data_IF_656688217266
#
_entry.id   IF_656688217266
#
_cell.length_a   1.000
_cell.length_b   1.000
_cell.length_c   1.000
_cell.angle_alpha   90.00
_cell.angle_beta   90.00
_cell.angle_gamma   90.00
#
_symmetry.space_group_name_H-M   'P 1'
#
loop_
_entity.id
_entity.type
_entity.pdbx_description
1 polymer ?
#
# COMPACT_ATOMS: atom_id res chain seq x y z
N UNK A 1 -8.05 15.37 -17.99
CA UNK A 1 -8.41 14.09 -17.67
C UNK A 1 -7.53 13.22 -16.96
N UNK A 2 -6.29 14.34 -16.68
CA UNK A 2 -5.19 13.63 -15.95
C UNK A 2 -5.30 13.25 -14.46
N UNK A 3 -6.16 14.03 -13.80
CA UNK A 3 -6.87 13.98 -12.22
C UNK A 3 -7.67 12.94 -11.85
N UNK A 4 -8.34 12.71 -12.44
CA UNK A 4 -9.39 11.66 -12.28
C UNK A 4 -8.67 10.35 -12.71
N UNK A 5 -7.97 10.22 -14.03
CA UNK A 5 -7.06 9.25 -14.07
C UNK A 5 -5.93 8.65 -12.98
N UNK A 6 -5.25 9.65 -12.05
CA UNK A 6 -4.42 10.04 -11.24
C UNK A 6 -5.18 8.80 -9.47
N UNK A 7 -6.15 9.56 -9.56
CA UNK A 7 -7.12 9.40 -8.39
C UNK A 7 -7.57 7.98 -8.36
N UNK A 8 -8.05 7.42 -10.03
CA UNK A 8 -8.33 6.20 -10.19
C UNK A 8 -7.47 5.02 -10.03
N UNK A 9 -6.10 5.28 -10.40
CA UNK A 9 -4.96 4.46 -10.12
C UNK A 9 -4.85 4.51 -8.59
N UNK A 10 -4.63 5.62 -8.12
CA UNK A 10 -3.98 5.35 -6.57
C UNK A 10 -5.21 4.38 -5.70
N UNK A 11 -6.97 4.64 -6.02
CA UNK A 11 -7.83 3.94 -5.30
C UNK A 11 -7.35 2.71 -5.99
N UNK A 12 -6.88 2.22 -6.76
CA UNK A 12 -6.74 0.93 -7.62
C UNK A 12 -5.65 0.13 -6.79
N UNK A 13 -4.37 0.85 -6.62
CA UNK A 13 -3.21 0.86 -5.85
C UNK A 13 -3.48 0.87 -4.38
N UNK A 14 -4.12 1.14 -3.89
CA UNK A 14 -4.58 1.30 -2.07
C UNK A 14 -5.52 -0.19 -2.44
N UNK A 15 -6.46 -0.35 -3.22
CA UNK A 15 -7.35 -1.58 -3.05
C UNK A 15 -6.29 -2.87 -3.81
N UNK A 16 -5.48 -2.78 -4.27
CA UNK A 16 -4.51 -4.10 -4.62
C UNK A 16 -3.46 -4.48 -3.03
N UNK A 17 -2.89 -3.26 -2.74
CA UNK A 17 -2.35 -3.10 -1.68
C UNK A 17 -3.02 -3.84 -0.48
N UNK A 18 -4.33 -3.27 0.45
CA UNK A 18 -5.26 -3.99 0.83
C UNK A 18 -5.23 -5.39 0.66
N UNK A 19 -5.73 -6.10 -0.17
CA UNK A 19 -5.69 -7.18 -0.74
C UNK A 19 -4.48 -8.26 -0.34
N UNK A 20 -3.44 -7.21 -0.34
CA UNK A 20 -2.32 -7.89 0.64
C UNK A 20 -2.41 -8.73 2.25
N UNK A 21 -3.56 -8.40 2.79
CA UNK A 21 -4.04 -8.92 4.21
C UNK A 21 -4.57 -10.27 3.74
N UNK A 22 -5.59 -10.47 2.68
CA UNK A 22 -6.62 -11.55 2.59
C UNK A 22 -5.56 -12.77 2.25
N UNK A 23 -3.83 -12.33 1.81
CA UNK A 23 -2.93 -13.49 1.43
C UNK A 23 -2.52 -14.99 3.05
N UNK A 24 -3.01 -15.61 2.55
CA UNK A 24 -2.81 -16.81 4.23
C UNK A 24 -1.31 -17.09 4.36
N UNK A 25 -1.17 -16.90 5.61
CA UNK A 25 0.60 -17.09 5.50
C UNK A 25 0.82 -18.47 5.94
N UNK A 26 1.19 -19.35 5.11
CA UNK A 26 1.51 -20.90 4.96
C UNK A 26 2.79 -20.86 4.79
N UNK A 27 3.91 -19.86 3.55
CA UNK A 27 5.03 -19.60 3.34
C UNK A 27 5.89 -18.23 3.55
N UNK A 28 7.03 -17.93 4.29
CA UNK A 28 7.72 -16.97 4.87
C UNK A 28 7.55 -16.37 3.75
N UNK A 29 8.67 -16.53 2.58
CA UNK A 29 9.15 -15.84 1.15
C UNK A 29 7.75 -15.45 0.61
N UNK A 30 6.12 -15.99 0.61
CA UNK A 30 4.99 -15.54 0.47
C UNK A 30 4.69 -14.77 1.43
N UNK A 31 5.16 -14.65 2.66
CA UNK A 31 4.31 -13.34 3.22
C UNK A 31 5.01 -12.04 3.12
N UNK A 32 6.54 -12.20 3.03
CA UNK A 32 7.41 -11.26 2.62
C UNK A 32 7.40 -11.06 1.00
N UNK A 33 7.13 -11.47 0.57
CA UNK A 33 6.80 -11.09 -0.89
C UNK A 33 5.38 -10.23 -1.05
N UNK A 34 4.18 -10.42 -0.41
CA UNK A 34 3.53 -9.93 -0.18
C UNK A 34 3.24 -8.55 0.49
N UNK A 35 3.87 -8.88 1.36
CA UNK A 35 4.18 -7.01 2.34
C UNK A 35 5.04 -6.41 1.53
N UNK A 36 5.98 -6.61 0.65
CA UNK A 36 7.00 -6.06 -0.25
C UNK A 36 6.10 -5.24 -1.31
N UNK A 37 5.07 -6.22 -2.09
CA UNK A 37 3.98 -5.59 -3.06
C UNK A 37 3.46 -4.63 -2.40
N UNK A 38 2.88 -4.83 -1.42
CA UNK A 38 2.13 -3.85 -0.75
C UNK A 38 2.46 -2.46 -0.52
N UNK A 39 3.56 -2.85 -0.02
CA UNK A 39 4.57 -1.10 0.23
C UNK A 39 4.68 -0.84 -1.57
N UNK A 40 5.02 -1.33 -2.00
CA UNK A 40 5.19 -1.06 -3.72
C UNK A 40 4.17 -0.22 -3.79
N UNK A 41 3.09 -0.95 -3.92
CA UNK A 41 1.58 -0.55 -4.49
C UNK A 41 1.47 1.06 -3.76
N UNK A 42 1.28 0.79 -2.56
CA UNK A 42 1.23 2.21 -1.67
C UNK A 42 2.07 3.32 -1.66
N UNK A 43 2.91 2.96 -2.54
CA UNK A 43 4.27 4.04 -2.80
C UNK A 43 3.77 4.85 -4.53
N UNK A 44 3.64 3.43 -4.79
CA UNK A 44 2.70 4.10 -6.31
C UNK A 44 1.39 5.01 -5.95
N UNK A 45 0.84 4.26 -5.25
CA UNK A 45 -0.40 4.95 -4.82
C UNK A 45 -0.01 6.54 -4.23
N UNK A 46 0.36 6.97 -3.54
CA UNK A 46 1.24 8.06 -2.65
C UNK A 46 1.60 9.31 -3.73
N UNK A 47 2.09 8.03 -4.98
CA UNK A 47 2.87 9.32 -6.48
C UNK A 47 1.78 9.78 -6.97
N UNK A 48 0.65 8.91 -7.28
CA UNK A 48 -0.02 9.60 -7.82
C UNK A 48 -1.63 10.12 -7.08
N UNK A 49 -1.38 9.80 -5.59
CA UNK A 49 -2.42 11.27 -5.01
C UNK A 49 -1.46 12.43 -5.16
N UNK A 50 -0.02 12.66 -4.86
CA UNK A 50 0.27 13.49 -5.20
C UNK A 50 0.24 14.89 -6.46
N UNK A 51 0.22 13.78 -7.78
CA UNK A 51 -0.34 14.78 -8.80
C UNK A 51 -1.50 14.93 -8.67
N UNK A 52 -2.48 14.75 -8.10
CA UNK A 52 -3.69 15.02 -7.56
C UNK A 52 -3.48 16.25 -6.79
N UNK A 53 -2.82 16.30 -5.55
CA UNK A 53 -2.50 17.45 -5.02
C UNK A 53 -1.99 18.79 -5.54
N UNK A 54 -1.42 18.95 -7.32
CA UNK A 54 -0.83 20.02 -7.53
C UNK A 54 -1.73 21.48 -7.88
N UNK A 55 -3.29 21.41 -7.36
CA UNK A 55 -3.99 22.53 -6.65
C UNK A 55 -5.05 21.45 -6.41
N UNK A 56 -5.05 21.87 -4.53
CA UNK A 56 -5.67 21.19 -3.76
C UNK A 56 -6.94 22.06 -4.03
N UNK A 57 -8.66 21.15 -4.54
CA UNK A 57 -9.83 22.06 -4.53
C UNK A 57 -10.67 20.80 -3.89
N UNK A 58 -11.54 21.27 -2.55
CA UNK A 58 -12.03 20.41 -1.94
C UNK A 58 -11.72 18.80 -1.77
N UNK A 59 -12.74 18.03 -2.96
CA UNK A 59 -13.00 16.93 -3.11
C UNK A 59 -11.22 16.09 -3.21
N UNK A 60 -10.35 16.68 -4.17
CA UNK A 60 -9.19 16.01 -4.40
C UNK A 60 -8.35 16.10 -3.15
N UNK A 61 -8.26 17.27 -2.02
CA UNK A 61 -7.39 17.06 -1.16
C UNK A 61 -8.32 16.16 -0.20
N UNK A 62 -9.85 16.02 -0.31
CA UNK A 62 -9.79 14.91 0.69
C UNK A 62 -9.82 13.67 0.56
N UNK A 63 -9.49 13.21 -1.17
CA UNK A 63 -9.00 12.23 -1.41
C UNK A 63 -7.49 11.85 -1.11
N UNK A 64 -6.71 13.13 -1.62
CA UNK A 64 -5.01 12.93 -0.83
C UNK A 64 -4.51 12.40 0.59
N UNK A 65 -5.86 13.03 1.65
CA UNK A 65 -5.23 12.93 2.69
C UNK A 65 -6.00 11.80 3.40
N UNK A 66 -7.34 11.27 3.05
CA UNK A 66 -7.70 9.93 2.97
C UNK A 66 -6.59 9.24 2.25
N UNK A 67 -6.54 9.23 1.47
CA UNK A 67 -5.21 8.18 0.72
C UNK A 67 -3.75 7.68 1.21
N UNK A 68 -3.46 8.83 1.91
CA UNK A 68 -2.53 9.13 2.46
C UNK A 68 -2.20 8.23 3.91
N UNK A 69 -3.68 8.35 4.54
CA UNK A 69 -4.02 7.46 6.12
C UNK A 69 -3.89 6.13 5.39
N UNK A 70 -4.54 5.52 4.41
CA UNK A 70 -4.87 4.02 4.54
C UNK A 70 -3.41 3.96 3.52
N UNK A 71 -2.46 4.31 2.87
CA UNK A 71 -1.62 4.17 2.44
C UNK A 71 -0.35 3.82 3.83
N UNK A 72 -0.98 4.80 4.78
CA UNK A 72 0.28 4.25 5.63
C UNK A 72 -0.37 3.22 6.84
N UNK A 73 -1.59 3.24 6.72
CA UNK A 73 -1.78 1.56 7.59
C UNK A 73 -1.81 0.76 6.48
N UNK A 74 -1.80 0.40 5.25
CA UNK A 74 -1.03 -0.82 4.26
C UNK A 74 0.10 -0.90 4.88
N UNK A 75 1.16 0.23 4.92
CA UNK A 75 2.73 0.21 4.91
C UNK A 75 2.71 -0.87 6.60
N UNK A 76 2.05 -0.16 6.96
CA UNK A 76 2.20 -0.31 9.25
C UNK A 76 1.80 -1.67 9.17
N UNK A 77 1.15 -2.10 8.53
CA UNK A 77 0.49 -3.79 8.98
C UNK A 77 1.33 -5.01 7.94
N UNK A 78 1.78 -4.50 6.39
CA UNK A 78 2.51 -5.21 5.91
C UNK A 78 4.30 -5.40 6.76
N UNK A 79 4.66 -4.44 7.18
CA UNK A 79 6.11 -4.35 7.94
C UNK A 79 5.57 -5.29 9.41
N UNK A 80 4.73 -5.14 9.97
CA UNK A 80 4.11 -6.24 10.68
C UNK A 80 4.18 -7.56 10.17
N UNK A 81 3.61 -7.75 8.74
CA UNK A 81 3.37 -9.20 8.36
C UNK A 81 4.94 -9.45 7.82
N UNK A 82 5.64 -8.34 7.67
CA UNK A 82 6.97 -9.03 7.21
C UNK A 82 8.22 -9.16 8.58
N UNK A 83 8.06 -8.42 10.03
CA UNK A 83 8.62 -8.54 10.75
C UNK A 83 7.82 -9.98 11.86
N UNK A 84 6.86 -10.38 11.17
CA UNK A 84 6.07 -11.65 12.34
C UNK A 84 6.37 -12.84 11.14
N UNK A 85 6.53 -12.70 9.96
CA UNK A 85 6.96 -13.88 9.14
C UNK A 85 8.42 -14.08 9.65
N UNK A 86 9.58 -13.26 9.60
CA UNK A 86 10.98 -12.97 9.88
C UNK A 86 10.64 -13.98 11.77
N UNK A 87 10.25 -13.03 12.55
CA UNK A 87 10.03 -14.08 13.86
C UNK A 87 9.71 -15.32 14.21
N UNK A 88 8.49 -15.36 13.57
CA UNK A 88 7.79 -16.61 13.74
C UNK A 88 8.05 -18.06 13.43
N UNK A 89 8.23 -17.98 12.01
CA UNK A 89 8.79 -19.07 10.99
C UNK A 89 10.21 -19.51 11.31
N UNK A 90 10.77 -18.85 11.43
CA UNK A 90 12.27 -18.78 11.41
C UNK A 90 12.93 -18.63 10.10
N UNK A 91 12.43 -17.98 9.57
CA UNK A 91 13.50 -17.91 8.60
C UNK A 91 14.34 -16.89 8.06
N UNK A 92 15.53 -17.91 7.89
CA UNK A 92 17.29 -17.65 7.09
C UNK A 92 16.80 -16.90 6.49
N UNK A 93 16.83 -15.52 6.56
CA UNK A 93 17.16 -14.59 5.10
C UNK A 93 18.37 -15.00 4.85
N UNK A 94 18.96 -15.98 4.20
CA UNK A 94 20.19 -16.51 3.60
C UNK A 94 20.16 -16.03 1.36
#
# INVERSE_FOLDING_TARGET
MTRSFAALVSLVCLFLGSCGFLVTTSDCYGSIRAGITSILMSAMAWAYLKLVNEKPVGFWLMLYRSGIAIAGTIVLFAVGRIIGAVQITGCQLG
#
